data_IF_001504463272
#
_entry.id   IF_001504463272
#
_cell.length_a   1.000
_cell.length_b   1.000
_cell.length_c   1.000
_cell.angle_alpha   90.00
_cell.angle_beta   90.00
_cell.angle_gamma   90.00
#
_symmetry.space_group_name_H-M   'P 1'
#
loop_
_entity.id
_entity.type
_entity.pdbx_description
1 polymer ?
#
# COMPACT_ATOMS: atom_id res chain seq x y z
N UNK A 1 -40.13 24.10 16.61
CA UNK A 1 -38.71 23.83 16.75
C UNK A 1 -38.37 22.43 15.71
N UNK A 2 -38.17 22.78 14.86
CA UNK A 2 -36.93 21.58 13.74
C UNK A 2 -35.97 21.65 14.15
N UNK A 3 -35.27 19.97 14.24
CA UNK A 3 -34.23 19.63 14.47
C UNK A 3 -33.50 19.81 13.54
N UNK A 4 -32.28 19.84 13.21
CA UNK A 4 -31.18 20.10 12.34
C UNK A 4 -30.87 19.03 12.55
N UNK A 5 -31.64 18.01 12.06
CA UNK A 5 -30.86 16.56 11.85
C UNK A 5 -29.73 16.79 11.11
N UNK A 6 -28.33 16.64 12.46
CA UNK A 6 -26.46 16.72 11.78
C UNK A 6 -26.70 15.18 10.92
N UNK A 7 -26.16 15.67 9.54
CA UNK A 7 -26.20 14.68 8.44
C UNK A 7 -24.81 14.62 8.99
N UNK A 8 -24.59 12.78 9.41
CA UNK A 8 -23.60 11.80 9.85
C UNK A 8 -23.08 11.69 8.41
N UNK A 9 -21.29 12.20 8.79
CA UNK A 9 -20.56 11.46 7.55
C UNK A 9 -20.78 10.42 7.76
N UNK A 10 -20.92 9.59 6.57
CA UNK A 10 -20.49 8.37 6.01
C UNK A 10 -19.46 7.92 6.10
N UNK A 11 -18.89 6.57 6.53
CA UNK A 11 -18.01 5.97 7.35
C UNK A 11 -17.96 4.57 6.30
N UNK A 12 -16.47 4.18 6.23
CA UNK A 12 -16.30 2.68 5.78
C UNK A 12 -16.84 2.63 4.32
N UNK A 13 -17.87 1.31 4.26
CA UNK A 13 -17.68 0.93 2.75
C UNK A 13 -18.99 1.68 1.90
N UNK A 14 -19.68 2.94 2.76
CA UNK A 14 -20.99 3.86 2.46
C UNK A 14 -19.99 5.01 2.58
N UNK A 15 -18.53 5.20 2.26
CA UNK A 15 -18.26 6.66 1.68
C UNK A 15 -17.63 6.38 0.45
N UNK A 16 -17.45 7.17 -0.26
CA UNK A 16 -17.38 7.80 -1.51
C UNK A 16 -15.54 7.46 -1.92
N UNK A 17 -14.83 7.37 -0.52
CA UNK A 17 -13.47 7.43 -0.50
C UNK A 17 -12.66 6.18 -0.14
N UNK A 18 -14.30 5.36 0.21
CA UNK A 18 -13.64 3.64 0.72
C UNK A 18 -13.00 3.27 -0.64
N UNK A 19 -11.84 2.55 -0.36
CA UNK A 19 -10.93 1.73 -1.04
C UNK A 19 -9.83 2.99 -2.19
N UNK A 20 -10.23 4.20 -1.87
CA UNK A 20 -9.34 5.74 -2.80
C UNK A 20 -8.05 5.81 -2.33
N UNK A 21 -6.78 5.82 -2.77
CA UNK A 21 -6.06 6.27 -2.31
C UNK A 21 -5.88 7.84 -2.66
N UNK A 22 -5.22 8.05 -1.84
CA UNK A 22 -4.80 9.83 -2.54
C UNK A 22 -3.68 10.31 -1.78
N UNK A 23 -2.35 10.49 -2.19
CA UNK A 23 -1.29 11.30 -2.10
C UNK A 23 -0.92 12.72 -2.47
N UNK A 24 -0.41 13.26 -1.64
CA UNK A 24 -0.20 14.75 -1.09
C UNK A 24 1.09 14.53 -1.76
N UNK A 25 1.99 14.00 -2.17
CA UNK A 25 2.96 14.31 -2.60
C UNK A 25 3.45 12.34 -3.54
N UNK A 26 4.03 12.17 -5.12
CA UNK A 26 3.92 11.31 -5.85
C UNK A 26 4.96 11.75 -6.29
N UNK A 27 5.89 10.29 -6.99
CA UNK A 27 6.72 10.60 -8.02
C UNK A 27 6.48 9.51 -9.10
N UNK A 28 6.42 10.41 -10.06
CA UNK A 28 6.38 9.60 -11.65
C UNK A 28 7.36 9.08 -12.15
N UNK A 29 6.78 7.45 -12.25
CA UNK A 29 8.27 7.00 -12.81
C UNK A 29 7.54 6.14 -14.24
N UNK A 30 8.69 6.00 -15.08
CA UNK A 30 8.48 5.93 -16.22
C UNK A 30 8.63 4.19 -16.76
N UNK A 31 7.81 3.15 -16.45
CA UNK A 31 8.07 1.78 -17.15
C UNK A 31 8.91 1.54 -18.06
N UNK A 32 9.72 0.79 -18.16
CA UNK A 32 9.98 0.15 -19.13
C UNK A 32 9.32 -0.18 -20.22
N UNK A 33 7.49 -0.16 -20.05
CA UNK A 33 7.09 -0.38 -21.26
C UNK A 33 6.53 1.54 -21.68
N UNK A 34 6.92 2.56 -20.99
CA UNK A 34 6.75 3.59 -21.57
C UNK A 34 5.57 4.49 -20.76
N UNK A 35 4.57 3.45 -19.90
CA UNK A 35 3.50 3.70 -19.21
C UNK A 35 4.28 5.07 -18.23
N UNK A 36 3.45 5.80 -17.19
CA UNK A 36 3.80 6.73 -16.45
C UNK A 36 3.32 5.43 -14.95
N UNK A 37 3.60 5.49 -13.83
CA UNK A 37 3.30 5.47 -12.73
C UNK A 37 3.49 6.28 -11.89
N UNK A 38 2.47 6.72 -10.76
CA UNK A 38 2.69 7.63 -10.03
C UNK A 38 2.99 6.53 -8.46
N UNK A 39 4.30 7.18 -7.97
CA UNK A 39 4.50 5.82 -6.83
C UNK A 39 4.75 7.03 -5.46
N UNK A 40 4.77 6.24 -4.48
CA UNK A 40 4.52 7.30 -2.94
C UNK A 40 5.77 7.58 -2.30
N UNK A 41 6.62 6.98 -2.73
CA UNK A 41 8.14 7.25 -2.22
C UNK A 41 9.66 7.32 -2.75
N UNK A 42 10.51 7.90 -2.95
CA UNK A 42 11.54 7.29 -3.42
C UNK A 42 12.14 5.56 -3.47
N UNK A 43 11.44 5.10 -2.83
CA UNK A 43 12.67 3.54 -2.33
C UNK A 43 11.16 2.41 -3.42
N UNK A 44 9.75 3.02 -3.37
CA UNK A 44 9.13 2.43 -4.72
C UNK A 44 9.95 2.31 -5.88
N UNK A 45 9.79 3.99 -5.81
CA UNK A 45 10.98 4.19 -7.64
C UNK A 45 11.72 3.28 -7.73
N UNK A 46 13.17 3.19 -6.79
CA UNK A 46 14.16 2.16 -6.97
C UNK A 46 13.58 0.45 -7.06
N UNK A 47 12.86 0.24 -6.00
CA UNK A 47 12.05 -0.92 -6.25
C UNK A 47 11.58 -1.00 -8.14
N UNK A 48 10.70 -0.55 -8.24
CA UNK A 48 10.24 -0.43 -9.95
C UNK A 48 11.53 -0.28 -10.73
N UNK A 49 12.51 0.39 -11.03
CA UNK A 49 13.58 0.26 -11.25
C UNK A 49 14.55 -1.06 -11.11
N UNK A 50 14.39 -1.54 -10.45
CA UNK A 50 15.05 -2.99 -9.99
C UNK A 50 14.11 -3.82 -10.93
N UNK A 51 13.20 -4.35 -11.06
CA UNK A 51 12.20 -4.87 -11.30
C UNK A 51 12.24 -4.92 -12.94
N UNK A 52 12.07 -3.68 -13.52
CA UNK A 52 12.03 -2.95 -15.04
C UNK A 52 13.35 -3.81 -15.14
N UNK A 53 14.58 -3.50 -14.56
CA UNK A 53 16.04 -3.91 -14.99
C UNK A 53 16.21 -5.14 -15.15
N UNK A 54 15.33 -5.72 -14.05
CA UNK A 54 15.65 -7.48 -13.59
C UNK A 54 14.37 -8.33 -14.79
N UNK A 55 13.94 -7.66 -15.66
CA UNK A 55 12.51 -8.35 -16.65
C UNK A 55 11.79 -8.85 -15.49
N UNK A 56 11.44 -8.29 -14.66
CA UNK A 56 10.58 -9.05 -13.92
C UNK A 56 9.03 -8.15 -13.61
N UNK A 57 7.97 -8.95 -14.04
CA UNK A 57 6.82 -8.20 -14.55
C UNK A 57 5.94 -7.76 -13.17
N UNK A 58 5.15 -6.85 -12.74
CA UNK A 58 5.00 -6.08 -11.44
C UNK A 58 3.91 -5.09 -12.52
N UNK A 59 2.45 -4.95 -11.22
CA UNK A 59 1.65 -4.18 -11.61
C UNK A 59 1.70 -3.22 -10.33
N UNK A 60 1.46 -1.54 -10.23
CA UNK A 60 1.59 -0.76 -8.93
C UNK A 60 0.11 -0.74 -7.87
N UNK A 61 0.14 -1.07 -6.84
CA UNK A 61 -1.29 -0.73 -6.20
C UNK A 61 -2.31 -1.33 -6.82
N UNK A 62 -2.51 -2.62 -7.68
CA UNK A 62 -3.17 -3.23 -8.27
C UNK A 62 -4.64 -3.32 -7.93
N UNK A 63 -4.54 -4.30 -6.92
CA UNK A 63 -5.57 -4.74 -5.74
C UNK A 63 -5.63 -4.03 -4.27
N UNK A 64 -6.97 -3.22 -3.89
CA UNK A 64 -7.13 -2.97 -2.90
C UNK A 64 -8.00 -3.93 -1.96
N UNK A 65 -7.68 -4.12 -0.90
CA UNK A 65 -8.10 -4.93 0.04
C UNK A 65 -8.66 -4.69 0.92
N UNK A 66 -10.50 -5.37 1.39
CA UNK A 66 -10.91 -4.60 2.42
C UNK A 66 -10.48 -5.18 3.75
N UNK A 67 -10.59 -4.72 5.15
CA UNK A 67 -9.61 -5.34 5.93
C UNK A 67 -10.48 -4.82 7.69
N UNK A 68 -10.79 -5.85 8.55
CA UNK A 68 -11.37 -5.26 9.78
C UNK A 68 -10.60 -5.23 10.63
N UNK A 69 -9.76 -4.19 11.25
CA UNK A 69 -8.47 -3.86 12.15
C UNK A 69 -9.17 -3.49 13.33
N UNK A 70 -8.24 -3.61 14.67
CA UNK A 70 -9.10 -2.92 15.92
C UNK A 70 -7.43 -1.54 16.17
N UNK A 71 -7.68 -0.99 16.36
CA UNK A 71 -7.15 0.55 16.50
C UNK A 71 -7.34 1.27 17.60
N UNK A 72 -6.69 1.18 18.63
CA UNK A 72 -6.77 2.16 19.86
C UNK A 72 -8.34 1.72 20.33
N UNK A 73 -8.55 0.25 20.96
CA UNK A 73 -9.92 -0.17 21.33
C UNK A 73 -11.03 -0.38 20.35
N UNK A 74 -10.89 0.61 19.18
CA UNK A 74 -12.29 0.34 18.25
C UNK A 74 -11.93 -0.69 16.77
N UNK A 75 -12.76 -1.25 16.62
CA UNK A 75 -12.56 -2.18 15.83
C UNK A 75 -13.15 -1.39 14.00
N UNK A 76 -12.55 -1.47 13.38
CA UNK A 76 -12.90 -0.12 12.07
C UNK A 76 -12.73 -1.07 10.85
N UNK A 77 -13.64 -0.78 9.76
CA UNK A 77 -13.99 -1.25 8.26
C UNK A 77 -12.57 -0.60 7.95
N UNK A 78 -11.38 -1.00 7.20
CA UNK A 78 -10.74 -0.66 6.04
C UNK A 78 -10.54 -1.16 4.92
N UNK A 79 -9.37 -0.29 3.98
CA UNK A 79 -8.61 -1.26 3.62
C UNK A 79 -7.23 -0.74 3.69
N UNK A 80 -6.63 -2.23 2.97
CA UNK A 80 -5.18 -2.23 2.85
C UNK A 80 -4.93 -2.33 1.01
N UNK A 81 -3.69 -1.65 0.71
CA UNK A 81 -3.43 -1.47 -0.59
C UNK A 81 -2.29 -2.36 -0.68
N UNK A 82 -1.92 -3.03 -1.09
CA UNK A 82 0.10 -3.42 -1.36
C UNK A 82 0.52 -2.79 -2.49
N UNK A 83 2.10 -2.88 -2.21
CA UNK A 83 2.67 -1.63 -3.28
C UNK A 83 2.67 -2.32 -4.26
N UNK A 84 3.48 -3.73 -4.91
CA UNK A 84 3.69 -4.33 -6.02
C UNK A 84 2.77 -6.18 -5.70
N UNK A 85 2.06 -6.41 -6.93
CA UNK A 85 1.94 -7.25 -7.22
C UNK A 85 2.67 -7.59 -8.55
N UNK A 86 3.46 -8.99 -8.10
CA UNK A 86 4.35 -9.48 -8.90
C UNK A 86 3.22 -11.04 -8.92
N UNK A 87 3.90 -12.04 -10.61
CA UNK A 87 3.17 -12.94 -10.97
C UNK A 87 2.63 -14.18 -9.43
N UNK A 88 3.67 -14.32 -8.68
CA UNK A 88 3.83 -14.95 -7.34
C UNK A 88 3.55 -14.82 -5.94
N UNK A 89 4.10 -13.56 -5.67
CA UNK A 89 4.23 -13.00 -4.74
C UNK A 89 3.60 -11.14 -4.77
N UNK A 90 3.47 -10.80 -3.27
CA UNK A 90 3.10 -9.27 -3.39
C UNK A 90 4.34 -8.55 -2.65
N UNK A 91 5.12 -7.56 -3.15
CA UNK A 91 5.86 -7.01 -2.17
C UNK A 91 5.66 -5.92 -1.66
N UNK A 92 5.90 -5.63 -0.33
CA UNK A 92 5.09 -4.27 0.59
C UNK A 92 6.57 -3.88 0.59
N UNK A 93 6.55 -2.34 0.47
CA UNK A 93 8.37 -1.63 0.64
C UNK A 93 7.68 -0.54 1.69
N UNK A 94 8.60 -0.57 2.96
CA UNK A 94 8.25 -0.31 4.08
C UNK A 94 9.89 0.53 4.94
N UNK A 95 9.54 2.09 5.01
CA UNK A 95 10.75 2.63 5.59
C UNK A 95 10.51 3.05 7.36
N UNK A 96 9.33 3.52 7.25
CA UNK A 96 9.29 3.82 9.15
C UNK A 96 7.47 3.24 8.86
N UNK A 97 7.30 2.49 10.37
CA UNK A 97 5.88 1.98 10.91
C UNK A 97 5.55 2.97 11.46
N UNK A 98 4.32 3.65 11.42
CA UNK A 98 3.55 4.22 11.94
C UNK A 98 2.50 2.80 12.30
N UNK A 99 2.09 3.16 14.23
CA UNK A 99 1.42 2.14 14.67
C UNK A 99 -0.09 1.63 14.03
N UNK A 100 -0.80 2.61 12.86
CA UNK A 100 -1.92 2.14 12.63
C UNK A 100 -1.92 1.75 11.38
N UNK A 101 -0.31 1.77 11.06
CA UNK A 101 -0.37 1.26 9.56
C UNK A 101 0.19 -0.56 9.66
N UNK A 102 1.07 -0.66 10.81
CA UNK A 102 1.91 -1.84 11.05
C UNK A 102 0.62 -2.95 11.53
N UNK A 103 -0.96 -2.42 12.20
CA UNK A 103 -1.57 -2.85 12.54
C UNK A 103 -2.02 -3.63 11.32
N UNK A 104 -2.50 -2.67 10.43
CA UNK A 104 -3.17 -2.85 8.89
C UNK A 104 -2.43 -3.82 8.45
N UNK A 105 -1.26 -3.92 8.37
CA UNK A 105 -0.56 -4.78 7.50
C UNK A 105 -0.39 -6.10 8.43
N UNK A 106 -0.42 -6.46 9.68
CA UNK A 106 -0.48 -7.74 10.17
C UNK A 106 -1.95 -8.41 10.05
N UNK A 107 -3.07 -7.09 10.10
CA UNK A 107 -4.58 -7.54 9.85
C UNK A 107 -4.40 -7.83 8.27
N UNK A 108 -3.96 -7.39 7.25
CA UNK A 108 -4.06 -7.97 6.35
C UNK A 108 -3.59 -9.39 6.37
N UNK A 109 -2.25 -9.62 6.49
CA UNK A 109 -1.60 -11.18 6.41
C UNK A 109 -2.94 -12.24 7.65
N UNK A 110 -3.35 -11.66 8.41
CA UNK A 110 -4.47 -12.59 9.20
C UNK A 110 -5.12 -12.91 8.20
N UNK A 111 -5.87 -12.12 7.50
CA UNK A 111 -7.29 -12.06 7.10
C UNK A 111 -6.83 -12.50 5.46
N UNK A 112 -6.02 -12.07 4.89
CA UNK A 112 -5.57 -13.20 3.50
C UNK A 112 -3.91 -14.09 3.60
N UNK A 113 -4.88 -15.30 4.60
CA UNK A 113 -3.02 -16.24 4.43
C UNK A 113 -3.01 -16.27 3.05
N UNK A 114 -3.47 -17.07 1.96
CA UNK A 114 -3.16 -17.35 0.95
C UNK A 114 -2.40 -16.58 0.38
N UNK A 115 -2.34 -14.72 0.37
CA UNK A 115 -1.65 -14.30 -0.53
C UNK A 115 0.07 -14.28 0.07
N UNK A 116 1.00 -14.61 -0.71
CA UNK A 116 2.38 -14.87 -0.55
C UNK A 116 2.71 -13.41 -0.44
N UNK A 117 2.25 -12.06 0.85
CA UNK A 117 3.34 -10.86 0.96
C UNK A 117 4.63 -11.34 1.46
N UNK A 118 5.25 -9.99 0.64
CA UNK A 118 6.70 -10.16 1.79
C UNK A 118 7.34 -8.19 1.95
N UNK A 119 7.54 -8.34 3.11
CA UNK A 119 7.82 -7.28 3.79
C UNK A 119 9.35 -6.59 3.58
N UNK A 120 9.76 -5.85 2.41
CA UNK A 120 11.28 -4.85 2.14
C UNK A 120 11.24 -3.63 2.58
N UNK A 121 12.50 -3.61 3.75
CA UNK A 121 12.87 -2.38 4.81
C UNK A 121 13.88 -2.29 3.96
N UNK A 122 14.61 -1.28 4.15
CA UNK A 122 15.98 -1.21 4.02
C UNK A 122 17.07 -2.29 4.09
N UNK A 123 16.97 -3.59 4.84
CA UNK A 123 18.12 -3.78 5.06
C UNK A 123 17.81 -5.07 3.71
N UNK A 124 16.75 -5.35 3.73
CA UNK A 124 16.02 -6.91 2.29
C UNK A 124 15.85 -5.47 1.30
N UNK A 125 16.14 -4.63 1.17
CA UNK A 125 16.12 -3.92 0.23
C UNK A 125 17.97 -3.82 -0.86
N UNK A 126 18.93 -3.61 0.71
CA UNK A 126 20.52 -3.20 0.21
C UNK A 126 20.76 -5.14 -0.19
N UNK A 127 19.95 -6.11 0.27
CA UNK A 127 20.65 -7.60 -0.08
C UNK A 127 20.44 -7.85 -1.19
N UNK A 128 18.99 -7.14 -2.06
CA UNK A 128 18.98 -7.27 -3.34
C UNK A 128 19.65 -5.99 -4.70
N UNK A 129 20.62 -5.47 -3.30
CA UNK A 129 21.92 -4.73 -4.12
C UNK A 129 21.31 -3.48 -4.80
N UNK A 130 19.94 -2.75 -4.08
CA UNK A 130 19.03 -1.56 -4.18
C UNK A 130 19.72 -0.72 -3.66
N UNK A 131 20.58 0.03 -4.02
CA UNK A 131 21.39 1.32 -3.37
C UNK A 131 20.13 1.85 -2.94
N UNK A 132 20.14 2.40 -1.52
CA UNK A 132 18.98 3.54 -1.04
C UNK A 132 19.91 4.84 -0.55
N UNK A 133 19.97 5.94 -0.44
CA UNK A 133 20.19 6.86 -0.11
C UNK A 133 20.53 6.94 1.39
N UNK A 134 21.76 7.84 1.27
CA UNK A 134 21.34 8.03 2.82
C UNK A 134 21.46 9.21 3.38
#
# INVERSE_FOLDING_TARGET
>A
MSAIQKIVARKGKDCNLYGKCYYAKHINYTTKNGSIVKMKSGWEVKVAKYLDDNNISWEYEKQTFPIIYTYEGQTKDGTYTPDFFLTNEIWEIKGYWRKDAQIKYETFKLQYPDIKIRLFREKELKELGIKLWK
#
